data_IF_605318640389
#
_entry.id   IF_605318640389
#
_cell.length_a   1.000
_cell.length_b   1.000
_cell.length_c   1.000
_cell.angle_alpha   90.00
_cell.angle_beta   90.00
_cell.angle_gamma   90.00
#
_symmetry.space_group_name_H-M   'P 1'
#
loop_
_entity.id
_entity.type
_entity.pdbx_description
1 polymer ?
#
# COMPACT_ATOMS: atom_id res chain seq x y z
N UNK A 1 -9.10 10.64 11.23
CA UNK A 1 -9.22 11.87 10.71
C UNK A 1 -10.69 11.44 9.61
N UNK A 2 -11.75 11.80 9.84
CA UNK A 2 -13.07 11.58 9.05
C UNK A 2 -13.32 12.41 8.05
N UNK A 3 -12.80 13.19 7.81
CA UNK A 3 -13.26 14.34 6.16
C UNK A 3 -11.42 14.99 6.07
N UNK A 4 -10.94 14.78 5.22
CA UNK A 4 -10.06 15.98 4.39
C UNK A 4 -10.75 16.72 2.79
N UNK A 5 -11.29 18.40 3.29
CA UNK A 5 -12.25 19.19 3.14
C UNK A 5 -11.36 19.24 1.58
N UNK A 6 -9.72 19.53 1.36
CA UNK A 6 -8.85 19.83 0.33
C UNK A 6 -9.37 18.55 -1.03
N UNK A 7 -9.07 17.50 -0.31
CA UNK A 7 -9.51 16.06 -1.20
C UNK A 7 -10.85 15.72 -1.67
N UNK A 8 -11.75 16.33 -0.73
CA UNK A 8 -12.88 15.60 -0.63
C UNK A 8 -13.09 14.46 -0.47
N UNK A 9 -12.69 14.21 0.74
CA UNK A 9 -12.74 12.73 0.90
C UNK A 9 -13.32 12.26 2.70
N UNK A 10 -14.17 11.76 2.53
CA UNK A 10 -14.90 11.58 3.91
C UNK A 10 -14.71 9.99 3.81
N UNK A 11 -14.70 9.69 4.85
CA UNK A 11 -14.10 8.53 6.09
C UNK A 11 -15.46 7.91 6.56
N UNK A 12 -15.21 6.93 7.12
CA UNK A 12 -15.99 6.26 7.41
C UNK A 12 -15.17 4.48 8.87
N UNK A 13 -15.07 4.66 9.56
CA UNK A 13 -14.10 3.89 10.29
C UNK A 13 -14.63 2.33 11.25
N UNK A 14 -14.23 1.63 11.18
CA UNK A 14 -14.57 0.09 11.52
C UNK A 14 -14.63 0.30 13.37
N UNK A 15 -15.18 0.46 13.61
CA UNK A 15 -15.60 0.72 15.48
C UNK A 15 -14.51 -0.29 16.29
N UNK A 16 -14.50 -1.32 15.79
CA UNK A 16 -13.56 -2.29 16.47
C UNK A 16 -11.80 -2.75 16.04
N UNK A 17 -12.00 -2.19 14.95
CA UNK A 17 -10.13 -2.35 14.29
C UNK A 17 -10.03 -0.75 14.26
N UNK A 18 -10.79 0.11 14.42
CA UNK A 18 -10.43 1.52 13.73
C UNK A 18 -9.61 1.93 12.51
N UNK A 19 -10.21 0.64 11.76
CA UNK A 19 -9.58 0.58 10.09
C UNK A 19 -10.81 1.87 9.32
N UNK A 20 -10.01 2.16 8.65
CA UNK A 20 -11.15 3.00 7.30
C UNK A 20 -11.62 1.92 6.30
N UNK A 21 -13.51 1.79 6.65
CA UNK A 21 -14.14 0.71 6.28
C UNK A 21 -14.65 1.13 4.56
N UNK A 22 -15.50 2.83 4.72
CA UNK A 22 -15.50 3.22 3.61
C UNK A 22 -15.04 4.67 3.94
N UNK A 23 -14.53 4.59 2.68
CA UNK A 23 -13.77 6.17 1.99
C UNK A 23 -14.78 6.30 0.74
N UNK A 24 -15.05 7.57 0.83
CA UNK A 24 -15.80 8.16 -0.70
C UNK A 24 -15.34 9.54 -0.74
N UNK A 25 -14.62 9.59 -2.03
CA UNK A 25 -13.72 10.95 -2.93
C UNK A 25 -14.59 10.94 -4.37
N UNK A 26 -14.09 12.01 -4.84
CA UNK A 26 -14.96 12.33 -6.42
C UNK A 26 -14.64 11.30 -7.44
N UNK A 27 -13.76 10.51 -6.82
CA UNK A 27 -14.00 9.37 -8.45
C UNK A 27 -14.73 8.18 -7.60
N UNK A 28 -14.85 7.98 -6.54
CA UNK A 28 -15.90 6.76 -6.37
C UNK A 28 -15.90 6.38 -4.39
N UNK A 29 -16.67 5.01 -4.27
CA UNK A 29 -16.60 4.88 -3.19
C UNK A 29 -15.69 3.47 -2.94
N UNK A 30 -14.49 3.40 -1.85
CA UNK A 30 -13.74 2.42 -1.60
C UNK A 30 -14.79 2.20 -0.23
N UNK A 31 -15.05 0.44 -0.44
CA UNK A 31 -15.48 -0.17 0.71
C UNK A 31 -13.96 -1.36 1.12
N UNK A 32 -13.40 -1.15 2.08
CA UNK A 32 -12.53 -1.85 2.88
C UNK A 32 -13.58 -3.49 3.66
N UNK A 33 -12.78 -4.58 3.15
CA UNK A 33 -13.12 -4.89 4.34
C UNK A 33 -12.01 -6.11 4.99
N UNK A 34 -12.38 -6.23 6.73
CA UNK A 34 -11.42 -6.68 7.29
C UNK A 34 -11.75 -7.83 8.18
N UNK A 35 -10.54 -8.95 8.82
CA UNK A 35 -11.15 -9.45 9.76
C UNK A 35 -10.59 -8.83 10.87
N UNK A 36 -11.39 -9.69 12.45
CA UNK A 36 -11.71 -9.25 13.47
C UNK A 36 -9.98 -8.50 13.92
N UNK A 37 -9.26 -9.07 13.51
CA UNK A 37 -7.47 -9.08 13.75
C UNK A 37 -7.23 -7.97 12.87
N UNK A 38 -7.87 -6.94 12.54
CA UNK A 38 -7.24 -5.97 11.12
C UNK A 38 -6.67 -6.11 9.98
N UNK A 39 -6.46 -7.69 9.66
CA UNK A 39 -6.04 -8.39 8.17
C UNK A 39 -7.16 -7.50 7.26
N UNK A 40 -6.74 -7.07 6.27
CA UNK A 40 -7.61 -6.39 4.94
C UNK A 40 -7.33 -7.70 4.17
N UNK A 41 -9.27 -8.34 3.76
CA UNK A 41 -9.78 -9.28 3.01
C UNK A 41 -9.73 -8.94 1.58
N UNK A 42 -9.90 -7.37 1.23
CA UNK A 42 -10.26 -7.36 0.25
C UNK A 42 -10.90 -6.15 0.19
N UNK A 43 -11.16 -5.47 -1.30
CA UNK A 43 -11.87 -3.57 -1.31
C UNK A 43 -12.73 -3.96 -2.61
N UNK A 44 -13.84 -3.06 -2.31
CA UNK A 44 -14.42 -2.62 -3.56
C UNK A 44 -14.88 -1.19 -3.99
N UNK A 45 -15.07 -1.42 -5.10
CA UNK A 45 -14.61 0.04 -5.91
C UNK A 45 -16.38 0.21 -6.22
N UNK A 46 -17.17 1.10 -6.14
CA UNK A 46 -18.28 1.96 -6.00
C UNK A 46 -18.58 3.04 -7.23
N UNK A 47 -19.16 3.37 -7.84
CA UNK A 47 -19.68 4.70 -8.47
C UNK A 47 -20.52 5.33 -6.92
N UNK A 48 -20.58 6.88 -7.50
CA UNK A 48 -21.19 7.29 -6.70
C UNK A 48 -22.88 7.03 -6.19
N UNK A 49 -23.31 6.18 -7.03
CA UNK A 49 -24.51 6.00 -6.66
C UNK A 49 -24.62 4.26 -5.99
N UNK A 50 -23.25 4.14 -5.68
CA UNK A 50 -23.61 2.42 -5.20
C UNK A 50 -23.05 1.47 -6.11
N UNK A 51 -23.39 1.57 -7.54
CA UNK A 51 -22.91 0.70 -8.26
C UNK A 51 -21.86 0.00 -8.57
N UNK A 52 -21.88 -1.55 -8.11
CA UNK A 52 -20.23 -2.07 -8.29
C UNK A 52 -19.26 -1.79 -9.83
N UNK A 53 -17.95 -1.25 -9.57
CA UNK A 53 -17.14 -0.67 -10.91
C UNK A 53 -16.37 -2.45 -10.55
N UNK A 54 -15.78 -2.59 -9.38
CA UNK A 54 -15.35 -3.86 -9.51
C UNK A 54 -14.87 -4.35 -7.71
N UNK A 55 -14.38 -5.42 -7.81
CA UNK A 55 -13.78 -6.13 -6.08
C UNK A 55 -12.57 -6.93 -6.67
N UNK A 56 -11.86 -6.69 -5.33
CA UNK A 56 -10.46 -7.49 -4.98
C UNK A 56 -10.65 -7.66 -3.52
N UNK A 57 -10.40 -9.49 -4.25
CA UNK A 57 -10.34 -9.98 -2.72
C UNK A 57 -8.83 -11.03 -2.45
N UNK A 58 -8.37 -11.02 -0.84
CA UNK A 58 -6.66 -11.34 -0.96
C UNK A 58 -7.14 -12.11 -0.35
N UNK A 59 -6.36 -13.55 -0.72
CA UNK A 59 -6.52 -14.93 0.18
C UNK A 59 -4.73 -14.93 -0.40
N UNK A 60 -4.25 -14.68 1.04
CA UNK A 60 -2.73 -14.31 1.39
C UNK A 60 -2.07 -13.71 -0.10
N UNK A 61 -1.26 -14.08 -1.01
CA UNK A 61 -0.93 -13.79 -2.16
C UNK A 61 -1.52 -13.46 -3.50
N UNK A 62 -2.56 -14.48 -3.27
CA UNK A 62 -3.33 -14.36 -4.31
C UNK A 62 -4.28 -13.16 -4.57
N UNK A 63 -4.57 -12.57 -5.53
CA UNK A 63 -5.31 -11.40 -6.04
C UNK A 63 -6.79 -12.34 -6.65
N UNK A 64 -7.87 -12.07 -6.23
CA UNK A 64 -9.09 -12.08 -6.89
C UNK A 64 -9.61 -11.00 -7.39
N UNK A 65 -9.86 -10.96 -8.45
CA UNK A 65 -10.45 -9.67 -8.97
C UNK A 65 -12.06 -9.78 -9.93
N UNK A 66 -12.78 -9.78 -9.28
CA UNK A 66 -14.58 -9.93 -10.07
C UNK A 66 -14.62 -11.39 -10.25
N UNK A 67 -14.11 -12.37 -9.34
CA UNK A 67 -13.75 -13.62 -9.44
C UNK A 67 -13.04 -14.27 -10.01
N UNK A 68 -12.34 -13.97 -10.38
CA UNK A 68 -11.15 -14.31 -11.50
C UNK A 68 -9.53 -13.78 -10.92
N UNK A 69 -8.54 -15.38 -10.85
CA UNK A 69 -7.31 -14.74 -10.26
C UNK A 69 -7.14 -13.86 -11.44
N UNK A 70 -6.32 -12.56 -10.63
CA UNK A 70 -5.88 -11.47 -11.75
C UNK A 70 -4.02 -11.79 -11.24
N UNK A 71 -3.72 -11.69 -10.41
CA UNK A 71 -2.16 -11.36 -9.84
C UNK A 71 -1.89 -12.20 -8.39
N UNK A 72 -0.50 -12.80 -7.87
CA UNK A 72 0.09 -13.31 -7.29
C UNK A 72 1.10 -12.12 -6.96
N UNK A 73 1.17 -11.75 -5.53
CA UNK A 73 2.07 -11.12 -4.50
C UNK A 73 3.37 -11.63 -3.98
N UNK A 74 4.14 -11.85 -4.66
CA UNK A 74 5.41 -12.48 -3.88
C UNK A 74 6.39 -11.53 -3.50
N UNK A 75 6.83 -11.70 -2.11
CA UNK A 75 7.37 -10.07 -1.65
C UNK A 75 8.39 -9.38 -2.32
N UNK A 76 8.46 -9.39 -3.20
CA UNK A 76 9.88 -9.24 -4.33
C UNK A 76 9.22 -9.07 -5.64
N UNK A 77 8.14 -9.02 -5.98
CA UNK A 77 7.87 -8.29 -7.68
C UNK A 77 6.11 -8.74 -7.67
N UNK A 78 5.66 -8.79 -8.43
CA UNK A 78 3.82 -9.54 -9.27
C UNK A 78 4.20 -10.35 -10.26
N UNK A 79 2.94 -11.02 -9.61
CA UNK A 79 2.78 -11.92 -11.65
C UNK A 79 1.09 -12.00 -11.58
N UNK A 80 1.34 -10.88 -13.05
CA UNK A 80 -0.04 -11.03 -13.43
C UNK A 80 -0.59 -12.07 -14.49
N UNK A 81 -1.62 -12.64 -13.87
CA UNK A 81 -2.37 -13.19 -14.90
C UNK A 81 -3.23 -13.24 -15.36
N UNK A 82 -3.04 -12.74 -16.88
CA UNK A 82 -3.76 -12.38 -17.94
C UNK A 82 -3.81 -13.28 -18.49
N UNK A 83 -5.12 -13.23 -19.45
CA UNK A 83 -5.99 -13.96 -20.27
C UNK A 83 -5.09 -14.69 -21.17
N UNK A 84 -4.16 -14.51 -21.76
CA UNK A 84 -2.98 -15.13 -22.85
C UNK A 84 -1.66 -14.97 -22.44
N UNK A 85 -1.72 -15.01 -20.94
CA UNK A 85 -0.41 -15.01 -20.77
C UNK A 85 0.15 -14.86 -18.97
N UNK A 86 0.98 -15.23 -18.93
CA UNK A 86 1.58 -15.34 -17.49
C UNK A 86 3.12 -14.05 -17.52
N UNK A 87 2.41 -12.80 -16.81
CA UNK A 87 3.99 -11.83 -16.92
C UNK A 87 4.30 -11.71 -15.29
N UNK A 88 6.08 -11.49 -15.17
CA UNK A 88 6.24 -11.35 -14.18
C UNK A 88 7.70 -10.14 -14.03
N UNK A 89 6.81 -9.29 -13.26
CA UNK A 89 7.76 -8.61 -12.84
C UNK A 89 8.30 -8.28 -11.15
N UNK A 90 9.42 -7.72 -10.99
CA UNK A 90 10.27 -7.93 -10.21
C UNK A 90 10.75 -6.55 -9.43
N UNK A 91 10.83 -6.45 -8.36
CA UNK A 91 11.20 -5.03 -7.62
C UNK A 91 12.59 -5.07 -7.33
N UNK A 92 13.30 -4.17 -7.75
CA UNK A 92 14.28 -3.56 -7.16
C UNK A 92 14.33 -2.84 -6.12
N UNK A 93 14.42 -3.38 -4.41
CA UNK A 93 14.32 -2.13 -3.70
C UNK A 93 15.72 -1.56 -3.26
N UNK A 94 15.50 -0.58 -2.70
CA UNK A 94 16.70 0.45 -1.75
C UNK A 94 16.69 -0.47 0.44
N UNK A 95 17.73 -0.19 0.60
CA UNK A 95 17.73 -0.83 1.74
C UNK A 95 17.27 -0.11 3.12
N UNK A 96 16.29 -0.66 3.89
CA UNK A 96 15.67 -0.31 4.88
C UNK A 96 16.21 -0.68 6.12
N UNK A 97 16.31 0.22 7.11
CA UNK A 97 17.69 0.04 8.05
C UNK A 97 17.24 -1.31 9.24
N UNK A 98 16.18 -1.52 9.16
CA UNK A 98 16.00 -2.24 10.06
C UNK A 98 16.24 -4.09 9.97
N UNK A 99 17.20 -4.57 11.07
CA UNK A 99 17.37 -5.99 10.72
C UNK A 99 15.89 -7.17 10.76
N UNK A 100 15.14 -6.64 11.42
CA UNK A 100 13.74 -6.81 11.10
C UNK A 100 12.86 -6.60 9.62
N UNK A 101 13.07 -5.73 9.08
CA UNK A 101 12.81 -5.76 7.38
C UNK A 101 12.71 -6.56 6.73
N UNK A 102 12.81 -7.92 7.00
CA UNK A 102 12.90 -8.96 5.81
C UNK A 102 11.67 -8.63 4.58
N UNK A 103 11.86 -8.23 3.45
CA UNK A 103 11.33 -8.11 2.66
C UNK A 103 10.70 -6.83 2.70
N UNK A 104 10.89 -5.87 3.34
CA UNK A 104 10.54 -4.43 3.19
C UNK A 104 11.50 -3.28 2.96
N UNK A 105 10.95 -2.79 2.03
CA UNK A 105 12.03 -1.63 0.91
C UNK A 105 11.03 -0.98 0.11
N UNK A 106 12.15 0.29 -0.15
CA UNK A 106 11.00 0.79 -1.01
C UNK A 106 11.62 0.38 -2.81
N UNK A 107 10.60 0.63 -2.98
CA UNK A 107 10.85 -0.36 -4.58
C UNK A 107 11.07 0.55 -5.68
N UNK A 108 12.35 0.90 -5.91
CA UNK A 108 13.24 1.99 -6.74
C UNK A 108 12.74 1.93 -8.32
N UNK A 109 12.73 0.28 -8.87
CA UNK A 109 12.80 -0.08 -9.91
C UNK A 109 11.70 -1.67 -10.03
N UNK A 110 10.97 -1.15 -10.78
CA UNK A 110 10.53 -2.52 -11.65
C UNK A 110 10.75 -3.04 -12.94
N UNK A 111 10.84 -4.64 -12.88
CA UNK A 111 11.81 -4.82 -14.26
C UNK A 111 10.89 -5.85 -14.71
N UNK A 112 10.83 -6.25 -15.44
CA UNK A 112 10.64 -7.70 -16.63
C UNK A 112 11.65 -8.08 -17.36
N UNK A 113 11.74 -9.57 -17.65
CA UNK A 113 12.31 -10.30 -18.45
C UNK A 113 11.75 -10.07 -20.29
N UNK A 114 12.97 -9.84 -20.48
CA UNK A 114 12.63 -9.14 -21.99
C UNK A 114 12.79 -10.27 -22.62
N UNK A 115 12.72 -9.96 -24.60
CA UNK A 115 12.69 -11.04 -25.05
C UNK A 115 13.95 -11.71 -25.53
N UNK A 116 14.90 -11.60 -24.75
CA UNK A 116 16.19 -12.18 -25.03
C UNK A 116 16.63 -12.50 -23.37
N UNK A 117 15.46 -12.55 -22.25
CA UNK A 117 15.68 -12.29 -20.98
C UNK A 117 16.58 -11.31 -20.49
N UNK A 118 16.83 -10.37 -21.09
CA UNK A 118 17.83 -9.33 -20.36
C UNK A 118 16.79 -8.72 -19.30
N UNK A 119 17.09 -7.63 -18.48
CA UNK A 119 16.28 -6.65 -17.87
C UNK A 119 15.70 -5.89 -18.34
N UNK A 120 14.48 -5.75 -18.45
CA UNK A 120 13.91 -4.68 -18.78
C UNK A 120 13.37 -3.52 -17.71
N UNK A 121 13.36 -2.75 -17.77
CA UNK A 121 12.59 -1.66 -16.89
C UNK A 121 11.40 -0.88 -17.60
N UNK A 122 10.32 -1.22 -16.76
CA UNK A 122 9.34 -0.64 -16.41
C UNK A 122 8.74 0.66 -15.81
N UNK A 123 9.31 0.83 -14.56
CA UNK A 123 9.32 1.88 -14.24
C UNK A 123 10.01 2.16 -13.24
N UNK A 124 10.19 3.48 -12.63
CA UNK A 124 11.36 4.04 -11.96
C UNK A 124 10.99 5.21 -10.80
N UNK A 125 10.99 4.79 -9.77
CA UNK A 125 10.54 5.57 -8.60
C UNK A 125 11.86 5.89 -7.59
N UNK A 126 11.43 7.44 -7.31
CA UNK A 126 12.17 7.99 -6.32
C UNK A 126 10.94 8.60 -5.44
N UNK A 127 11.75 8.27 -4.01
CA UNK A 127 11.27 9.12 -2.75
C UNK A 127 11.76 9.96 -2.01
N UNK A 128 10.72 11.12 -1.82
CA UNK A 128 11.00 11.62 -0.04
C UNK A 128 11.36 10.90 1.12
N UNK A 129 12.10 11.56 2.21
CA UNK A 129 12.43 10.45 3.24
C UNK A 129 11.16 10.18 3.71
N UNK A 130 10.20 10.62 3.87
CA UNK A 130 8.86 10.51 4.33
C UNK A 130 7.79 9.24 3.49
N UNK A 131 8.54 8.91 2.51
CA UNK A 131 7.57 7.89 1.32
C UNK A 131 6.66 8.42 0.47
N UNK A 132 6.66 9.80 0.43
CA UNK A 132 5.98 10.18 -0.76
C UNK A 132 6.85 9.85 -2.09
N UNK A 133 6.10 10.06 -3.12
CA UNK A 133 7.10 9.55 -4.68
C UNK A 133 7.36 10.93 -5.33
N UNK A 134 7.87 11.00 -5.28
CA UNK A 134 9.27 12.49 -6.45
C UNK A 134 8.86 12.17 -7.57
N UNK A 135 9.55 11.72 -7.88
CA UNK A 135 9.41 10.57 -9.40
C UNK A 135 8.76 9.11 -9.33
N UNK A 136 7.65 9.05 -10.49
CA UNK A 136 7.16 8.05 -11.01
C UNK A 136 7.50 7.92 -12.53
N UNK A 137 8.24 7.28 -13.12
CA UNK A 137 8.14 7.23 -14.85
C UNK A 137 8.15 5.90 -14.85
N UNK A 138 7.13 6.06 -15.69
CA UNK A 138 6.53 4.44 -16.65
C UNK A 138 7.72 4.54 -17.79
N UNK A 139 8.47 3.76 -17.55
CA UNK A 139 9.08 3.36 -18.82
C UNK A 139 8.26 3.21 -20.29
N UNK A 140 7.92 3.27 -21.34
CA UNK A 140 6.92 2.73 -22.03
C UNK A 140 8.02 1.83 -22.89
N UNK A 141 8.19 1.20 -22.42
CA UNK A 141 8.56 -0.90 -23.23
C UNK A 141 7.55 -1.14 -23.86
N UNK A 142 7.13 -0.58 -24.89
CA UNK A 142 6.92 -1.31 -26.22
C UNK A 142 5.16 -2.02 -25.45
N UNK A 143 4.35 -1.82 -24.69
CA UNK A 143 3.16 -2.58 -23.81
C UNK A 143 2.72 -1.87 -23.12
N UNK A 144 1.34 -1.76 -23.02
CA UNK A 144 0.58 -1.52 -22.14
C UNK A 144 0.47 -2.27 -20.20
N UNK A 145 1.37 -1.79 -19.70
CA UNK A 145 2.33 -2.46 -18.60
C UNK A 145 0.94 -1.69 -17.61
N UNK A 146 0.76 -2.14 -16.98
CA UNK A 146 0.13 -1.46 -15.51
C UNK A 146 0.77 -1.23 -14.45
N UNK A 147 0.72 -0.25 -13.77
CA UNK A 147 1.09 0.95 -12.65
C UNK A 147 1.29 -0.13 -11.50
N UNK A 148 2.57 -0.44 -11.18
CA UNK A 148 2.27 -0.96 -9.94
C UNK A 148 2.28 -0.53 -8.56
N UNK A 149 1.55 -0.85 -8.24
CA UNK A 149 0.73 -0.41 -6.63
C UNK A 149 1.68 -0.19 -5.63
N UNK A 150 2.67 -1.44 -5.56
CA UNK A 150 3.93 -2.10 -4.55
C UNK A 150 4.66 -0.49 -4.45
N UNK A 151 4.91 0.22 -3.56
CA UNK A 151 5.78 1.47 -3.94
C UNK A 151 6.75 2.02 -1.95
N UNK A 152 6.81 2.58 -2.05
CA UNK A 152 7.38 2.55 -0.37
C UNK A 152 6.67 1.74 0.43
N UNK A 153 8.23 1.17 1.03
CA UNK A 153 8.27 -0.01 1.88
C UNK A 153 7.31 -0.89 1.58
N UNK A 154 7.26 -1.30 0.34
CA UNK A 154 6.37 -2.75 -0.68
C UNK A 154 4.99 -2.38 -0.48
N UNK A 155 4.73 -1.03 0.65
CA UNK A 155 3.28 -0.98 0.65
C UNK A 155 2.01 -1.06 -0.42
N UNK A 156 0.88 -1.17 -0.64
CA UNK A 156 -0.05 -0.94 -1.40
C UNK A 156 -0.48 0.64 -1.48
N UNK A 157 -0.13 1.20 -2.38
CA UNK A 157 -0.95 2.58 -2.33
C UNK A 157 -2.03 2.30 -3.25
N UNK A 158 -3.18 3.16 -2.18
CA UNK A 158 -4.80 2.92 -2.83
C UNK A 158 -4.87 3.89 -3.85
N UNK A 159 -5.85 3.23 -4.75
CA UNK A 159 -6.41 4.48 -6.12
C UNK A 159 -7.56 5.26 -5.42
N UNK A 160 -7.02 6.63 -4.30
CA UNK A 160 -7.75 7.37 -3.96
C UNK A 160 -6.94 8.90 -4.46
N UNK A 161 -7.62 10.27 -4.05
CA UNK A 161 -6.71 11.32 -3.86
C UNK A 161 -6.08 11.28 -2.36
N UNK A 162 -5.04 11.59 -1.96
CA UNK A 162 -4.19 11.18 -1.43
C UNK A 162 -2.79 10.08 -1.65
N UNK A 163 -3.35 9.39 -1.89
CA UNK A 163 -2.46 8.00 -2.22
C UNK A 163 -2.16 7.67 -1.40
N UNK A 164 -2.88 7.14 -0.31
CA UNK A 164 -2.60 6.41 1.13
C UNK A 164 -1.65 5.00 0.69
N UNK A 165 -0.78 4.95 1.65
CA UNK A 165 -0.27 3.81 1.75
C UNK A 165 -1.13 2.64 2.91
N UNK A 166 -1.32 1.51 2.32
CA UNK A 166 -1.87 0.39 3.26
C UNK A 166 -0.60 0.13 4.17
N UNK A 167 -0.92 -0.43 5.36
CA UNK A 167 0.31 -0.90 6.40
C UNK A 167 0.07 -2.09 7.06
N UNK A 168 -1.59 -2.12 6.98
CA UNK A 168 -2.40 -3.37 7.84
C UNK A 168 -2.81 -2.51 8.98
N UNK A 169 -2.27 -2.40 9.89
CA UNK A 169 -3.32 -1.86 10.87
C UNK A 169 -3.53 -0.10 11.17
N UNK A 170 -2.46 0.14 10.46
CA UNK A 170 -3.27 1.83 9.83
C UNK A 170 -2.82 2.13 8.07
N UNK A 171 -3.87 3.28 7.72
CA UNK A 171 -3.55 3.78 6.57
C UNK A 171 -2.02 5.15 6.62
N UNK A 172 -1.67 5.04 5.90
CA UNK A 172 -0.58 6.16 5.93
C UNK A 172 -0.60 7.45 4.86
N UNK A 173 -0.47 8.93 5.37
CA UNK A 173 -0.38 9.46 4.32
C UNK A 173 1.06 9.94 3.54
N UNK A 174 1.74 9.55 2.91
CA UNK A 174 2.94 10.24 2.97
C UNK A 174 2.84 11.48 2.38
N UNK A 175 2.25 12.24 2.27
CA UNK A 175 2.06 13.78 1.93
C UNK A 175 2.33 14.66 3.50
N UNK A 176 1.27 14.14 4.16
CA UNK A 176 1.70 13.97 5.64
C UNK A 176 2.30 14.02 6.33
N UNK A 177 3.10 13.10 5.97
CA UNK A 177 4.07 12.35 7.16
C UNK A 177 3.44 11.77 8.19
N UNK A 178 2.18 11.70 8.17
CA UNK A 178 1.42 11.11 9.36
C UNK A 178 0.39 9.61 9.07
N UNK A 179 0.18 8.77 10.25
CA UNK A 179 -0.85 7.82 10.26
C UNK A 179 -2.42 8.30 9.55
N UNK A 180 -3.10 8.17 9.63
CA UNK A 180 -4.43 8.65 9.56
C UNK A 180 -5.49 7.89 10.93
N UNK A 181 -4.95 6.93 11.48
CA UNK A 181 -5.36 6.56 12.80
C UNK A 181 -4.31 6.83 14.14
N UNK A 182 -5.09 6.49 15.31
CA UNK A 182 -4.70 6.24 16.34
C UNK A 182 -3.50 5.44 16.51
N UNK A 183 -2.43 5.23 16.80
CA UNK A 183 -1.70 3.69 17.71
C UNK A 183 -2.82 2.73 18.29
N UNK A 184 -2.96 1.62 17.85
CA UNK A 184 -3.30 1.13 18.58
C UNK A 184 -2.47 0.47 19.85
N UNK A 185 -1.07 1.18 20.01
CA UNK A 185 -0.34 0.82 20.96
C UNK A 185 0.36 2.24 21.68
N UNK A 186 -0.75 2.85 21.60
CA UNK A 186 -0.10 4.74 21.94
C UNK A 186 0.21 4.31 23.72
N UNK A 187 -0.83 3.83 24.05
CA UNK A 187 -0.04 3.59 25.67
C UNK A 187 0.77 2.55 26.04
N UNK A 188 1.47 1.94 24.90
CA UNK A 188 2.67 0.99 25.57
C UNK A 188 3.96 2.23 26.21
N UNK A 189 4.93 0.92 26.76
CA UNK A 189 5.71 2.26 27.04
C UNK A 189 6.95 2.74 26.35
N UNK A 190 6.96 1.97 25.22
CA UNK A 190 7.95 2.53 24.06
C UNK A 190 7.36 3.40 23.14
N UNK A 191 6.36 3.46 23.40
CA UNK A 191 5.54 4.93 22.16
C UNK A 191 4.47 5.71 22.84
N UNK A 192 4.55 5.74 24.32
CA UNK A 192 3.86 6.87 25.37
C UNK A 192 4.74 8.56 25.20
N UNK A 193 5.54 8.79 24.84
CA UNK A 193 6.62 9.67 24.65
C UNK A 193 6.56 10.20 23.19
N UNK A 194 5.75 9.35 22.14
CA UNK A 194 5.82 9.88 20.79
C UNK A 194 4.27 10.20 20.44
N UNK A 195 3.80 11.01 19.64
CA UNK A 195 2.43 11.00 19.15
C UNK A 195 1.90 9.96 18.62
N UNK A 196 0.32 9.33 18.44
CA UNK A 196 -0.12 8.60 18.57
C UNK A 196 -0.16 8.27 16.73
N UNK A 197 0.09 9.41 16.03
CA UNK A 197 0.08 9.99 14.37
C UNK A 197 1.13 9.76 14.13
N UNK A 198 2.75 9.37 14.85
CA UNK A 198 3.89 9.74 14.28
C UNK A 198 4.05 8.74 13.51
N UNK A 199 4.97 8.61 12.27
CA UNK A 199 5.15 7.61 11.50
C UNK A 199 6.95 7.08 11.40
N UNK A 200 7.72 6.20 12.19
CA UNK A 200 8.99 6.05 12.40
C UNK A 200 9.42 6.75 13.03
N UNK A 201 8.74 7.06 14.17
CA UNK A 201 9.69 8.53 15.07
C UNK A 201 10.34 9.68 14.92
N UNK A 202 9.27 10.21 13.22
CA UNK A 202 9.97 11.02 12.96
C UNK A 202 11.88 10.75 12.05
N UNK A 203 12.16 9.51 11.90
CA UNK A 203 13.30 9.43 11.60
C UNK A 203 12.79 8.10 10.46
N UNK A 204 12.40 8.33 9.32
CA UNK A 204 11.97 7.09 8.69
C UNK A 204 13.05 7.07 7.60
N UNK A 205 14.46 7.50 8.02
CA UNK A 205 15.76 7.03 6.63
C UNK A 205 16.10 5.95 7.82
N UNK A 206 15.82 6.16 9.13
CA UNK A 206 16.04 4.88 10.30
C UNK A 206 15.49 3.83 10.23
N UNK A 207 14.12 4.40 10.95
CA UNK A 207 12.94 3.48 11.26
C UNK A 207 11.82 3.04 10.02
N UNK A 208 11.36 1.99 10.12
CA UNK A 208 10.08 1.90 8.97
C UNK A 208 9.29 0.62 9.87
N UNK A 209 7.97 1.30 10.08
CA UNK A 209 7.19 0.33 10.81
C UNK A 209 6.21 -0.66 9.48
N UNK A 210 7.05 -2.04 9.75
CA UNK A 210 6.32 -3.18 9.11
C UNK A 210 5.34 -3.49 8.40
N UNK A 211 3.93 -2.98 9.94
CA UNK A 211 2.61 -3.44 10.20
C UNK A 211 1.55 -2.47 9.87
N UNK A 212 1.89 -1.22 10.29
CA UNK A 212 1.06 -0.36 11.27
C UNK A 212 1.06 0.03 12.47
N UNK A 213 1.85 -1.08 13.22
CA UNK A 213 1.65 -0.99 15.01
C UNK A 213 2.84 -0.33 15.70
N UNK A 214 4.41 -0.87 15.12
CA UNK A 214 4.69 -0.23 15.60
C UNK A 214 6.56 -0.28 14.99
N UNK A 215 7.64 0.31 15.25
CA UNK A 215 8.75 0.26 14.15
C UNK A 215 9.96 -1.22 14.56
N UNK A 216 9.52 -1.41 15.82
CA UNK A 216 10.11 -2.62 16.73
C UNK A 216 9.44 -3.34 16.83
N UNK A 217 8.33 -3.58 16.73
CA UNK A 217 7.24 -4.84 17.34
C UNK A 217 6.82 -5.55 15.84
N UNK A 218 7.64 -6.62 16.00
CA UNK A 218 6.90 -7.63 14.64
C UNK A 218 6.29 -9.10 15.95
N UNK A 219 5.46 -9.44 15.36
CA UNK A 219 4.63 -10.56 15.77
C UNK A 219 4.48 -10.36 17.44
N UNK A 220 3.62 -9.55 17.80
CA UNK A 220 3.07 -9.82 19.20
C UNK A 220 1.63 -10.39 18.55
#
# INVERSE_FOLDING_TARGET
MSTDLNRSIRISYNPGTNLPNEIMHPEGIIQNHYTLSGQKLGKKLLDLRGGLIYQEQYYGDLVIKDGQPTRILPGDGVVNLSGSGVEFTYHLKDHTSTKLSAGLGNVRLVITPGENNEPEVLQVNDYYPFGMAYTQNLQSGGGAHQHNKYLYNSKEEQEMPGRWLDYGWRMYDAQLARWHGVDPLADDAMQIDKSPYAYAWNNPIYYTDPDGLCPWCIGA
#
